data_IF_623202666530
#
_entry.id   IF_623202666530
#
_cell.length_a   1.000
_cell.length_b   1.000
_cell.length_c   1.000
_cell.angle_alpha   90.00
_cell.angle_beta   90.00
_cell.angle_gamma   90.00
#
_symmetry.space_group_name_H-M   'P 1'
#
loop_
_entity.id
_entity.type
_entity.pdbx_description
1 polymer ?
#
# COMPACT_ATOMS: atom_id res chain seq x y z
N UNK A 1 5.02 -53.62 -9.15
CA UNK A 1 5.40 -52.55 -8.02
C UNK A 1 5.03 -51.32 -8.64
N UNK A 2 4.21 -50.40 -8.35
CA UNK A 2 3.93 -49.00 -8.21
C UNK A 2 4.22 -48.46 -7.68
N UNK A 3 5.17 -47.07 -7.81
CA UNK A 3 5.86 -46.40 -7.48
C UNK A 3 4.60 -45.05 -7.20
N UNK A 4 4.33 -44.32 -6.13
CA UNK A 4 3.57 -43.73 -5.65
C UNK A 4 4.32 -42.58 -5.85
N UNK A 5 4.40 -40.96 -6.51
CA UNK A 5 4.96 -40.34 -6.53
C UNK A 5 3.80 -39.00 -6.06
N UNK A 6 4.17 -39.07 -4.67
CA UNK A 6 4.02 -37.71 -3.67
C UNK A 6 4.03 -36.45 -4.31
N UNK A 7 3.33 -35.92 -4.86
CA UNK A 7 2.80 -34.33 -5.03
C UNK A 7 3.11 -33.96 -3.64
N UNK A 8 4.20 -33.03 -3.23
CA UNK A 8 4.18 -32.31 -2.28
C UNK A 8 3.53 -31.15 -2.97
N UNK A 9 2.33 -30.66 -2.73
CA UNK A 9 1.62 -29.44 -2.34
C UNK A 9 2.51 -28.11 -1.82
N UNK A 10 3.44 -27.29 -2.82
CA UNK A 10 3.82 -26.23 -1.47
C UNK A 10 2.40 -25.69 -1.53
N UNK A 11 2.58 -25.12 -0.27
CA UNK A 11 1.24 -24.37 0.47
C UNK A 11 1.93 -22.64 0.08
N UNK A 12 0.96 -21.83 -0.38
CA UNK A 12 1.56 -20.65 -0.77
C UNK A 12 1.74 -20.01 0.69
N UNK A 13 2.95 -19.29 0.80
CA UNK A 13 3.59 -18.65 1.75
C UNK A 13 2.93 -17.26 0.98
N UNK A 14 2.44 -17.31 1.16
CA UNK A 14 1.19 -15.54 1.71
C UNK A 14 2.12 -14.44 2.47
N UNK A 15 3.05 -13.59 2.04
CA UNK A 15 3.87 -13.09 2.61
C UNK A 15 3.10 -11.73 2.61
N UNK A 16 2.46 -11.82 4.17
CA UNK A 16 1.29 -10.91 4.62
C UNK A 16 2.82 -9.92 5.04
N UNK A 17 2.91 -8.49 4.00
CA UNK A 17 3.74 -7.75 4.30
C UNK A 17 2.83 -6.56 4.99
N UNK A 18 2.70 -6.51 6.01
CA UNK A 18 2.15 -5.33 6.70
C UNK A 18 2.81 -3.89 6.92
N UNK A 19 2.38 -2.98 6.30
CA UNK A 19 2.62 -1.60 5.88
C UNK A 19 3.16 -1.23 7.56
N UNK A 20 4.48 -1.73 7.70
CA UNK A 20 4.66 -1.18 9.79
C UNK A 20 4.89 0.14 9.61
N UNK A 21 4.16 1.04 10.65
CA UNK A 21 4.51 2.35 11.08
C UNK A 21 6.07 2.66 11.18
N UNK A 22 6.93 3.80 10.54
CA UNK A 22 8.45 4.15 11.28
C UNK A 22 8.00 3.88 12.17
N UNK A 23 9.52 3.17 13.14
CA UNK A 23 9.53 2.51 14.64
C UNK A 23 9.13 4.08 15.15
N UNK A 24 8.89 4.31 16.28
CA UNK A 24 8.61 5.32 17.07
C UNK A 24 10.08 5.91 17.56
N UNK A 25 10.55 7.29 17.47
CA UNK A 25 11.39 7.67 17.89
C UNK A 25 11.16 7.69 18.88
N UNK A 26 12.27 7.05 20.16
CA UNK A 26 12.72 7.27 21.62
C UNK A 26 12.60 8.69 22.37
N UNK A 27 11.89 9.37 22.26
CA UNK A 27 12.03 10.14 23.48
C UNK A 27 10.56 11.51 23.38
N UNK A 28 9.52 10.88 23.62
CA UNK A 28 8.10 11.31 24.36
C UNK A 28 7.46 10.25 24.81
N UNK A 29 7.07 10.82 25.85
CA UNK A 29 5.91 10.05 26.93
C UNK A 29 5.36 9.30 25.93
N UNK A 30 5.87 7.74 25.69
CA UNK A 30 4.58 7.03 24.87
C UNK A 30 3.25 7.66 24.63
N UNK A 31 2.65 8.17 23.35
CA UNK A 31 1.43 8.67 23.30
C UNK A 31 0.76 7.17 23.28
N UNK A 32 -0.47 6.67 23.88
CA UNK A 32 -1.03 5.51 24.51
C UNK A 32 -1.67 5.36 23.07
N UNK A 33 -1.62 3.90 23.07
CA UNK A 33 -1.58 3.06 21.77
C UNK A 33 -3.48 3.53 21.18
N UNK A 34 -3.91 4.13 20.76
CA UNK A 34 -5.34 4.75 20.13
C UNK A 34 -5.99 2.90 20.43
N UNK A 35 -7.16 2.94 20.94
CA UNK A 35 -7.81 1.59 20.23
C UNK A 35 -8.34 1.70 19.07
N UNK A 36 -8.82 0.55 18.64
CA UNK A 36 -9.52 0.67 17.40
C UNK A 36 -11.07 1.07 17.47
N UNK A 37 -11.65 1.47 18.90
CA UNK A 37 -13.12 2.16 18.75
C UNK A 37 -12.57 4.23 18.45
N UNK A 38 -11.62 4.77 19.10
CA UNK A 38 -10.73 5.85 18.87
C UNK A 38 -10.55 5.90 17.38
N UNK A 39 -9.69 4.94 16.63
CA UNK A 39 -9.58 5.25 15.45
C UNK A 39 -11.01 4.93 14.71
N UNK A 40 -12.13 4.62 14.94
CA UNK A 40 -13.56 4.28 13.72
C UNK A 40 -14.14 5.27 14.17
N UNK A 41 -14.27 6.49 15.42
CA UNK A 41 -15.11 7.51 15.68
C UNK A 41 -14.16 8.86 15.32
N UNK A 42 -12.83 8.53 14.88
CA UNK A 42 -12.28 9.64 13.88
C UNK A 42 -12.31 9.69 12.77
N UNK A 43 -12.67 8.66 12.35
CA UNK A 43 -13.11 8.00 10.83
C UNK A 43 -14.26 8.63 10.48
N UNK A 44 -15.06 8.39 11.49
CA UNK A 44 -16.95 8.96 11.16
C UNK A 44 -17.19 10.41 11.68
N UNK A 45 -15.86 10.78 12.23
CA UNK A 45 -16.16 12.08 12.91
C UNK A 45 -15.49 13.06 11.49
N UNK A 46 -14.31 12.75 10.93
CA UNK A 46 -13.77 13.28 9.39
C UNK A 46 -14.63 12.87 8.12
N UNK A 47 -15.32 11.79 7.68
CA UNK A 47 -16.50 11.39 7.60
C UNK A 47 -17.41 12.57 7.45
N UNK A 48 -18.23 12.89 8.78
CA UNK A 48 -19.27 13.56 8.43
C UNK A 48 -18.73 15.35 8.33
N UNK A 49 -17.91 15.77 8.83
CA UNK A 49 -17.26 17.02 8.62
C UNK A 49 -16.77 17.50 7.03
N UNK A 50 -15.98 16.38 6.52
CA UNK A 50 -16.19 16.41 4.50
C UNK A 50 -17.86 16.34 4.06
N UNK A 51 -18.46 15.67 4.51
CA UNK A 51 -19.87 15.66 4.22
C UNK A 51 -20.50 17.45 4.33
N UNK A 52 -20.55 17.67 5.38
CA UNK A 52 -20.97 19.05 5.81
C UNK A 52 -20.64 20.20 5.16
N UNK A 53 -19.34 20.06 4.52
CA UNK A 53 -18.15 20.79 4.34
C UNK A 53 -18.88 21.07 2.46
N UNK A 54 -19.09 19.42 2.11
CA UNK A 54 -20.30 19.25 0.80
C UNK A 54 -21.18 19.84 0.45
N UNK A 55 -21.90 20.03 1.48
CA UNK A 55 -23.21 20.82 1.95
C UNK A 55 -23.26 22.11 1.40
N UNK A 56 -22.12 22.71 2.64
CA UNK A 56 -21.85 23.94 3.00
C UNK A 56 -21.40 24.78 1.56
N UNK A 57 -20.86 24.13 0.90
CA UNK A 57 -20.03 24.57 -0.38
C UNK A 57 -21.06 24.00 -1.97
N UNK A 58 -22.01 24.20 -1.76
CA UNK A 58 -23.51 23.50 -2.60
C UNK A 58 -22.52 22.60 -3.56
N UNK A 59 -22.02 21.69 -3.19
CA UNK A 59 -21.72 20.73 -4.34
C UNK A 59 -22.45 20.14 -4.30
N UNK A 60 -22.74 19.76 -6.13
CA UNK A 60 -23.93 18.60 -6.59
C UNK A 60 -23.50 17.82 -5.66
N UNK A 61 -24.90 16.96 -5.72
CA UNK A 61 -25.31 15.76 -5.13
C UNK A 61 -24.31 14.73 -6.16
N UNK A 62 -23.67 14.02 -6.11
CA UNK A 62 -22.86 12.92 -7.10
C UNK A 62 -23.67 12.13 -7.95
N UNK A 63 -24.20 12.88 -8.51
CA UNK A 63 -24.25 12.46 -9.67
C UNK A 63 -23.69 11.14 -10.54
N UNK A 64 -24.33 9.67 -10.23
CA UNK A 64 -23.68 8.85 -10.73
C UNK A 64 -23.97 8.74 -11.47
N UNK A 65 -22.54 9.15 -12.82
CA UNK A 65 -22.24 9.37 -14.14
C UNK A 65 -22.68 7.90 -14.90
N UNK A 66 -23.03 7.71 -16.32
CA UNK A 66 -23.32 6.50 -16.52
C UNK A 66 -22.02 5.78 -16.64
N UNK A 67 -21.23 6.43 -16.85
CA UNK A 67 -20.13 6.16 -16.98
C UNK A 67 -19.54 5.02 -15.58
N UNK A 68 -20.49 5.94 -14.18
CA UNK A 68 -19.61 4.79 -13.39
C UNK A 68 -20.83 3.46 -13.27
N UNK A 69 -21.87 3.95 -13.59
CA UNK A 69 -22.64 3.30 -13.71
C UNK A 69 -22.66 1.60 -14.68
N UNK A 70 -21.83 2.10 -16.12
CA UNK A 70 -21.38 1.04 -16.45
C UNK A 70 -19.80 0.65 -16.40
N UNK A 71 -19.00 0.68 -15.46
CA UNK A 71 -17.96 0.27 -14.76
C UNK A 71 -18.06 -0.70 -13.33
N UNK A 72 -19.18 0.06 -12.55
CA UNK A 72 -19.03 -0.25 -11.12
C UNK A 72 -20.33 -1.54 -11.34
N UNK A 73 -20.54 -2.42 -10.66
CA UNK A 73 -21.42 -3.69 -10.63
C UNK A 73 -21.02 -4.37 -9.20
N UNK A 74 -22.32 -5.31 -9.17
CA UNK A 74 -22.24 -6.57 -8.20
C UNK A 74 -20.73 -7.37 -8.33
N UNK A 75 -20.49 -8.31 -7.43
CA UNK A 75 -19.28 -8.78 -7.10
C UNK A 75 -20.27 -10.29 -8.23
N UNK A 76 -19.15 -10.59 -9.19
CA UNK A 76 -19.71 -12.02 -10.01
C UNK A 76 -19.48 -12.84 -8.79
N UNK A 77 -20.56 -13.94 -8.69
CA UNK A 77 -20.94 -15.20 -8.09
C UNK A 77 -19.65 -16.33 -7.93
N UNK A 78 -18.98 -16.08 -9.09
CA UNK A 78 -17.67 -16.85 -9.64
C UNK A 78 -16.61 -16.33 -8.86
N UNK A 79 -16.40 -15.21 -8.41
CA UNK A 79 -15.46 -15.11 -7.84
C UNK A 79 -15.54 -15.79 -6.63
N UNK A 80 -16.36 -15.93 -5.67
CA UNK A 80 -16.27 -17.19 -4.21
C UNK A 80 -16.05 -16.30 -3.25
N UNK A 81 -16.35 -14.74 -3.14
CA UNK A 81 -15.69 -14.03 -2.77
C UNK A 81 -16.57 -13.95 -0.83
N UNK A 82 -16.45 -13.46 0.07
CA UNK A 82 -17.24 -13.01 1.18
C UNK A 82 -17.98 -12.18 0.82
N UNK A 83 -19.63 -12.46 1.52
CA UNK A 83 -20.61 -11.38 0.93
C UNK A 83 -20.45 -9.97 1.46
N UNK A 84 -19.58 -9.98 2.53
CA UNK A 84 -18.72 -8.66 2.67
C UNK A 84 -18.53 -7.66 1.73
N UNK A 85 -17.93 -8.15 0.43
CA UNK A 85 -17.54 -7.41 -0.59
C UNK A 85 -18.99 -7.36 -1.40
N UNK A 86 -19.76 -6.42 -1.91
CA UNK A 86 -20.79 -6.06 -2.64
C UNK A 86 -20.88 -5.27 -3.75
N UNK A 87 -19.41 -4.33 -4.09
CA UNK A 87 -19.09 -3.55 -4.89
C UNK A 87 -17.84 -4.50 -6.06
N UNK A 88 -17.70 -4.25 -7.36
CA UNK A 88 -16.97 -4.79 -8.28
C UNK A 88 -16.41 -4.18 -9.09
N UNK A 89 -15.37 -3.88 -9.57
CA UNK A 89 -15.33 -3.59 -11.20
C UNK A 89 -13.72 -4.07 -11.31
N UNK A 90 -13.52 -4.53 -12.82
CA UNK A 90 -12.51 -5.40 -13.36
C UNK A 90 -11.24 -4.27 -14.05
N UNK A 91 -10.48 -4.80 -13.84
CA UNK A 91 -8.75 -4.19 -13.96
C UNK A 91 -8.42 -5.11 -14.99
N UNK A 92 -8.94 -5.47 -15.88
CA UNK A 92 -8.20 -6.17 -16.82
C UNK A 92 -7.93 -7.42 -16.75
N UNK A 93 -9.32 -7.79 -15.79
CA UNK A 93 -8.67 -9.25 -15.26
C UNK A 93 -8.66 -9.49 -14.35
N UNK A 94 -8.05 -8.34 -13.12
CA UNK A 94 -7.70 -8.67 -11.88
C UNK A 94 -8.57 -7.59 -11.17
N UNK A 95 -9.74 -8.62 -10.19
CA UNK A 95 -11.15 -7.80 -9.45
C UNK A 95 -10.23 -7.02 -8.93
N UNK A 96 -11.14 -5.45 -8.55
CA UNK A 96 -11.00 -4.71 -7.44
C UNK A 96 -12.70 -4.76 -7.25
N UNK A 97 -12.50 -5.32 -5.42
CA UNK A 97 -14.36 -5.38 -4.96
C UNK A 97 -13.35 -4.59 -3.52
N UNK A 98 -15.22 -4.01 -3.06
CA UNK A 98 -15.31 -3.37 -1.79
C UNK A 98 -16.58 -3.85 -1.38
N UNK A 99 -16.67 -3.05 -0.05
CA UNK A 99 -18.62 -2.98 0.56
C UNK A 99 -18.84 -2.07 -0.07
N UNK A 100 -20.38 -2.33 0.22
CA UNK A 100 -21.42 -0.67 0.23
C UNK A 100 -20.85 0.25 0.63
N UNK A 101 -19.64 0.89 1.29
CA UNK A 101 -19.39 2.04 2.61
C UNK A 101 -18.59 2.74 1.27
N UNK A 102 -17.73 2.21 0.77
CA UNK A 102 -16.76 2.98 -0.16
C UNK A 102 -17.35 3.25 -1.32
N UNK A 103 -17.01 5.03 -1.83
CA UNK A 103 -17.40 5.30 -3.11
C UNK A 103 -16.66 5.09 -4.38
N UNK A 104 -17.75 4.98 -4.94
CA UNK A 104 -17.32 4.08 -6.24
C UNK A 104 -16.23 4.92 -7.51
N UNK A 105 -15.81 6.27 -6.60
CA UNK A 105 -14.46 7.06 -7.34
C UNK A 105 -13.80 6.31 -6.77
N UNK A 106 -13.13 5.62 -5.54
CA UNK A 106 -12.04 4.78 -4.97
C UNK A 106 -12.01 3.61 -5.94
N UNK A 107 -13.11 3.01 -5.92
CA UNK A 107 -12.89 1.77 -6.72
C UNK A 107 -12.06 1.88 -8.57
N UNK A 108 -13.04 2.94 -9.28
CA UNK A 108 -12.29 3.09 -10.30
C UNK A 108 -11.14 3.62 -10.31
N UNK A 109 -9.90 4.80 -9.18
CA UNK A 109 -8.95 5.39 -8.65
C UNK A 109 -8.16 3.64 -8.71
N UNK A 110 -8.57 3.00 -8.18
CA UNK A 110 -7.38 1.19 -7.56
C UNK A 110 -7.33 0.45 -8.78
N UNK A 111 -8.48 0.61 -10.02
CA UNK A 111 -8.52 -0.12 -11.15
C UNK A 111 -7.82 0.60 -12.44
N UNK A 112 -7.33 2.09 -12.16
CA UNK A 112 -7.13 2.27 -12.99
C UNK A 112 -5.49 2.76 -12.76
N UNK A 113 -4.57 2.78 -11.28
CA UNK A 113 -3.64 2.43 -11.18
C UNK A 113 -3.14 1.23 -11.00
N UNK A 114 -3.81 0.36 -10.81
CA UNK A 114 -3.68 -1.57 -11.48
C UNK A 114 -3.08 -1.60 -13.19
N UNK A 115 -4.24 -1.05 -13.84
CA UNK A 115 -3.71 -1.50 -15.11
C UNK A 115 -3.06 -0.26 -15.13
N UNK A 116 -2.55 0.98 -15.20
CA UNK A 116 -1.59 1.60 -15.43
C UNK A 116 -0.08 1.17 -15.43
N UNK A 117 0.01 0.50 -13.79
CA UNK A 117 1.22 -0.03 -13.12
C UNK A 117 1.24 -1.56 -14.21
N UNK A 118 0.41 -2.12 -14.23
CA UNK A 118 0.75 -3.43 -15.45
C UNK A 118 0.89 -3.06 -16.31
N UNK A 119 0.37 -1.61 -17.30
CA UNK A 119 0.44 -1.81 -18.40
C UNK A 119 1.55 -2.29 -19.81
N UNK A 120 3.25 -1.89 -19.33
CA UNK A 120 3.84 -2.60 -19.70
C UNK A 120 4.53 -4.12 -19.95
N UNK A 121 3.77 -4.46 -18.37
CA UNK A 121 4.00 -6.16 -17.75
C UNK A 121 3.14 -7.22 -18.09
N UNK A 122 2.63 -7.12 -19.25
CA UNK A 122 1.51 -8.05 -19.68
C UNK A 122 1.65 -9.63 -18.52
N UNK A 123 2.91 -10.06 -18.91
CA UNK A 123 3.54 -11.02 -18.29
C UNK A 123 3.33 -11.40 -16.52
N UNK A 124 3.55 -10.71 -15.76
CA UNK A 124 3.02 -10.07 -14.53
C UNK A 124 1.66 -9.79 -14.36
N UNK A 125 0.81 -9.32 -15.39
CA UNK A 125 -0.97 -9.26 -15.44
C UNK A 125 -0.96 -11.13 -15.40
N UNK A 126 -0.65 -11.78 -16.03
CA UNK A 126 -1.27 -13.04 -16.66
C UNK A 126 -0.94 -14.27 -15.61
N UNK A 127 0.68 -13.64 -14.71
CA UNK A 127 0.69 -14.69 -13.45
C UNK A 127 -0.43 -14.11 -12.54
N UNK A 128 -0.58 -12.98 -12.01
CA UNK A 128 -1.42 -12.23 -11.29
C UNK A 128 -3.01 -13.13 -11.10
N UNK A 129 -3.30 -12.98 -12.61
CA UNK A 129 -4.74 -13.73 -12.78
C UNK A 129 -4.58 -14.92 -12.46
N UNK A 130 -3.71 -15.56 -12.68
CA UNK A 130 -3.46 -17.26 -12.89
C UNK A 130 -3.46 -17.64 -11.03
N UNK A 131 -2.83 -16.92 -10.47
CA UNK A 131 -2.74 -16.75 -8.74
C UNK A 131 -4.60 -16.22 -8.35
N UNK A 132 -5.59 -15.99 -9.34
CA UNK A 132 -6.83 -15.12 -8.83
C UNK A 132 -6.67 -14.10 -7.72
N UNK A 133 -5.71 -12.96 -8.25
CA UNK A 133 -4.94 -12.15 -7.33
C UNK A 133 -6.48 -11.02 -7.15
N UNK A 134 -6.47 -10.71 -6.46
CA UNK A 134 -7.44 -9.49 -6.08
C UNK A 134 -6.86 -8.08 -5.52
N UNK A 135 -7.44 -7.09 -5.97
CA UNK A 135 -7.68 -5.83 -5.38
C UNK A 135 -8.74 -5.58 -4.30
N UNK A 136 -8.85 -4.60 -3.18
CA UNK A 136 -9.41 -4.46 -2.74
C UNK A 136 -9.71 -2.99 -2.10
N UNK A 137 -11.04 -2.46 -1.88
CA UNK A 137 -10.76 -1.08 -1.07
C UNK A 137 -11.20 -1.14 0.47
N UNK A 138 -10.73 -0.36 1.19
CA UNK A 138 -11.17 -0.41 2.97
C UNK A 138 -11.93 0.79 2.77
N UNK A 139 -13.18 1.25 3.05
CA UNK A 139 -13.59 1.99 3.61
C UNK A 139 -12.79 3.08 4.68
N UNK A 140 -13.13 4.53 4.38
CA UNK A 140 -12.31 4.99 5.41
C UNK A 140 -12.91 4.90 6.95
N UNK A 141 -14.35 4.75 7.23
CA UNK A 141 -14.91 4.08 8.40
C UNK A 141 -14.82 2.59 8.60
N UNK A 142 -13.84 1.81 7.86
CA UNK A 142 -13.40 0.28 8.01
C UNK A 142 -12.26 0.13 8.28
N UNK A 143 -11.78 -0.41 9.34
CA UNK A 143 -10.24 -0.77 9.69
C UNK A 143 -9.85 -1.99 8.90
N UNK A 144 -8.43 -2.12 8.38
CA UNK A 144 -8.28 -3.09 7.74
C UNK A 144 -8.27 -4.49 8.48
N UNK A 145 -8.82 -4.74 9.84
CA UNK A 145 -9.30 -5.89 10.19
C UNK A 145 -10.60 -6.41 9.75
N UNK A 146 -11.46 -5.19 9.36
CA UNK A 146 -12.29 -5.68 8.90
C UNK A 146 -12.77 -6.42 7.63
N UNK A 147 -11.88 -6.69 6.76
CA UNK A 147 -11.63 -7.51 5.68
C UNK A 147 -11.42 -8.78 6.00
N UNK A 148 -12.39 -9.79 5.39
CA UNK A 148 -12.65 -10.91 5.90
C UNK A 148 -10.97 -11.66 5.68
N UNK A 149 -10.64 -11.58 4.91
CA UNK A 149 -9.13 -12.33 4.83
C UNK A 149 -8.44 -11.90 5.81
N UNK A 150 -8.22 -10.66 6.73
CA UNK A 150 -7.52 -9.87 7.30
C UNK A 150 -8.11 -10.41 8.93
N UNK A 151 -9.12 -10.65 8.85
CA UNK A 151 -9.78 -10.63 10.30
C UNK A 151 -8.74 -11.28 10.93
N UNK A 152 -8.38 -11.93 10.69
CA UNK A 152 -7.65 -13.45 11.83
C UNK A 152 -6.13 -12.61 11.89
N UNK A 153 -5.68 -11.46 11.17
CA UNK A 153 -4.38 -10.96 11.60
C UNK A 153 -3.99 -10.83 13.43
N UNK A 154 -2.53 -11.19 13.66
CA UNK A 154 -2.22 -10.94 14.95
C UNK A 154 -1.08 -9.83 14.92
N UNK A 155 -1.05 -9.00 15.82
CA UNK A 155 0.37 -8.51 16.14
C UNK A 155 1.42 -9.11 16.38
N UNK A 156 2.77 -8.53 16.04
CA UNK A 156 4.29 -8.91 16.20
C UNK A 156 4.02 -9.34 17.43
N UNK A 157 4.74 -10.76 17.59
CA UNK A 157 4.74 -11.32 18.97
C UNK A 157 3.78 -12.20 19.42
N UNK A 158 2.51 -11.62 19.26
CA UNK A 158 1.24 -12.39 20.06
C UNK A 158 1.29 -13.82 19.41
N UNK A 159 0.72 -14.98 20.23
CA UNK A 159 0.41 -16.60 19.95
C UNK A 159 -0.42 -16.33 18.55
N UNK A 160 0.37 -17.44 17.65
CA UNK A 160 -0.61 -17.48 16.16
C UNK A 160 -2.07 -18.47 16.66
N UNK A 161 -1.73 -19.40 17.42
CA UNK A 161 -3.02 -20.31 17.66
C UNK A 161 -3.80 -19.55 18.58
N UNK A 162 -3.69 -18.62 19.24
CA UNK A 162 -4.94 -18.11 19.89
C UNK A 162 -5.58 -17.12 18.93
N UNK A 163 -6.99 -17.11 19.77
CA UNK A 163 -7.27 -16.10 19.00
C UNK A 163 -7.26 -14.76 18.54
N UNK A 164 -8.05 -14.19 18.06
CA UNK A 164 -8.00 -13.02 17.67
C UNK A 164 -8.34 -12.05 19.31
N UNK A 165 -7.36 -11.36 19.77
CA UNK A 165 -7.58 -10.00 20.80
C UNK A 165 -8.27 -8.85 20.10
N UNK A 166 -8.70 -8.53 21.14
CA UNK A 166 -8.46 -6.34 21.39
C UNK A 166 -7.21 -5.86 21.04
N UNK A 167 -6.47 -6.13 21.50
CA UNK A 167 -4.95 -5.76 21.51
C UNK A 167 -4.41 -5.55 20.10
N UNK A 168 -4.61 -7.47 19.02
CA UNK A 168 -4.30 -7.02 17.85
C UNK A 168 -4.94 -6.19 17.15
N UNK A 169 -6.36 -5.71 17.23
CA UNK A 169 -7.39 -5.49 16.29
C UNK A 169 -6.95 -3.67 16.99
N UNK A 170 -6.61 -3.21 17.64
CA UNK A 170 -6.35 -1.98 17.94
C UNK A 170 -4.42 -1.78 17.59
N UNK A 171 -3.81 -2.70 17.75
CA UNK A 171 -2.63 -2.55 17.12
C UNK A 171 -2.69 -1.96 15.70
N UNK A 172 -3.55 -3.07 14.60
CA UNK A 172 -3.70 -2.86 13.19
C UNK A 172 -4.41 -1.69 12.84
N UNK A 173 -4.91 -1.03 13.71
CA UNK A 173 -6.33 -0.33 13.16
C UNK A 173 -5.13 1.08 13.49
N UNK A 174 -4.03 0.88 14.28
CA UNK A 174 -3.53 2.07 14.37
C UNK A 174 -2.47 2.29 12.87
N UNK A 175 -2.26 0.93 12.69
CA UNK A 175 -0.66 0.76 11.83
C UNK A 175 -1.17 0.88 10.71
N UNK A 176 -2.11 0.20 9.66
CA UNK A 176 -1.98 -0.02 8.52
C UNK A 176 -3.63 0.79 7.64
N UNK A 177 -3.31 0.83 6.74
CA UNK A 177 -4.80 1.60 6.23
C UNK A 177 -4.16 0.56 4.59
N UNK A 178 -3.65 -0.05 4.21
CA UNK A 178 -3.19 -0.99 3.04
C UNK A 178 -2.80 -2.50 3.50
N UNK A 179 -2.54 -3.10 3.00
CA UNK A 179 -1.69 -4.34 2.62
C UNK A 179 -1.70 -5.09 1.19
N UNK A 180 -0.06 -5.83 1.34
CA UNK A 180 0.24 -5.94 -0.26
C UNK A 180 0.05 -7.92 -0.22
N UNK A 181 -0.88 -8.08 0.52
CA UNK A 181 -1.55 -9.42 0.40
C UNK A 181 -2.52 -10.04 -1.25
N UNK A 182 -3.49 -10.88 -0.76
CA UNK A 182 -4.65 -11.35 -1.39
C UNK A 182 -5.83 -11.08 -0.78
N UNK A 183 -6.70 -10.37 -0.79
CA UNK A 183 -6.46 -8.98 -1.81
C UNK A 183 -5.33 -8.39 -1.43
N UNK A 184 -5.24 -7.50 -2.22
CA UNK A 184 -3.71 -6.04 -2.09
C UNK A 184 -4.69 -4.87 -1.61
N UNK A 185 -4.74 -4.47 -1.01
CA UNK A 185 -5.43 -3.01 -0.36
C UNK A 185 -4.97 -2.06 -0.17
N UNK A 186 -6.02 -0.75 -0.03
CA UNK A 186 -5.84 0.40 0.18
C UNK A 186 -6.99 1.16 0.66
N UNK A 187 -6.44 2.28 1.53
CA UNK A 187 -7.96 2.93 2.17
C UNK A 187 -8.50 4.17 1.22
N UNK A 188 -9.67 4.00 1.06
CA UNK A 188 -10.18 5.18 -0.20
C UNK A 188 -9.96 6.70 0.44
N UNK A 189 -9.60 6.93 1.72
CA UNK A 189 -9.22 8.30 1.97
C UNK A 189 -7.97 8.50 1.44
N UNK A 190 -7.00 7.71 1.42
CA UNK A 190 -5.24 7.31 0.66
C UNK A 190 -5.90 7.46 -1.18
N UNK A 191 -6.91 6.60 -1.39
CA UNK A 191 -6.89 6.75 -2.85
C UNK A 191 -7.40 8.16 -3.50
N UNK A 192 -8.15 8.65 -2.54
CA UNK A 192 -8.80 10.20 -3.02
C UNK A 192 -8.13 11.45 -2.58
N UNK A 193 -7.23 10.92 -1.69
CA UNK A 193 -6.56 11.88 -1.32
C UNK A 193 -7.28 13.44 -0.37
N UNK A 194 -7.95 12.39 0.96
CA UNK A 194 -8.78 13.22 2.14
C UNK A 194 -8.08 13.91 2.60
N UNK A 195 -8.03 15.09 2.94
CA UNK A 195 -7.44 16.04 3.70
C UNK A 195 -7.47 15.26 5.27
N UNK A 196 -6.38 15.25 5.62
CA UNK A 196 -6.05 14.64 7.08
C UNK A 196 -5.70 13.02 7.33
N UNK A 197 -6.11 12.94 5.76
CA UNK A 197 -5.28 10.95 5.88
C UNK A 197 -4.15 11.15 6.79
N UNK A 198 -3.61 9.67 7.46
CA UNK A 198 -2.80 9.48 7.83
C UNK A 198 -1.37 9.60 7.37
N UNK A 199 -1.22 9.27 5.74
CA UNK A 199 -0.36 8.91 4.57
C UNK A 199 -0.50 10.19 3.69
N UNK A 200 -0.72 11.29 4.30
CA UNK A 200 -0.78 11.95 2.94
C UNK A 200 0.59 12.22 1.99
N UNK A 201 0.73 12.63 0.94
CA UNK A 201 1.79 12.52 0.24
C UNK A 201 2.92 11.00 0.31
N UNK A 202 2.22 9.87 0.21
CA UNK A 202 2.51 8.85 0.26
C UNK A 202 1.29 7.87 -0.15
N UNK A 203 1.51 7.23 -1.24
CA UNK A 203 0.21 6.34 -2.08
C UNK A 203 0.33 5.39 -1.42
N UNK A 204 -0.36 4.34 -0.48
CA UNK A 204 -0.43 3.16 0.11
C UNK A 204 -0.75 2.46 -0.80
N UNK A 205 -1.65 2.43 -1.42
CA UNK A 205 -1.94 1.48 -2.64
C UNK A 205 -1.08 0.98 -3.62
N UNK A 206 -0.04 2.10 -4.47
CA UNK A 206 0.96 1.93 -4.89
C UNK A 206 2.14 1.17 -4.66
N UNK A 207 2.18 1.29 -3.41
CA UNK A 207 2.68 0.87 -2.09
C UNK A 207 2.85 -0.67 -2.57
N UNK A 208 1.64 -1.26 -1.70
CA UNK A 208 0.98 -2.20 -1.61
C UNK A 208 0.68 -3.24 -3.20
N UNK A 209 0.60 -2.54 -3.96
CA UNK A 209 0.60 -3.41 -5.11
C UNK A 209 1.78 -3.66 -5.73
N UNK A 210 2.70 -2.78 -5.42
CA UNK A 210 4.36 -3.52 -5.71
C UNK A 210 4.45 -4.05 -5.12
N UNK A 211 4.19 -4.76 -3.90
CA UNK A 211 4.38 -6.12 -3.39
C UNK A 211 3.79 -6.90 -3.91
N UNK A 212 2.34 -7.19 -4.31
CA UNK A 212 1.74 -8.42 -5.35
C UNK A 212 2.65 -8.13 -6.75
N UNK A 213 2.55 -7.19 -7.21
CA UNK A 213 3.43 -7.64 -8.46
C UNK A 213 4.70 -8.24 -8.46
N UNK A 214 5.55 -7.82 -7.20
CA UNK A 214 7.33 -8.70 -6.80
C UNK A 214 7.08 -10.10 -6.54
N UNK A 215 6.15 -10.53 -5.63
CA UNK A 215 5.45 -11.79 -5.02
C UNK A 215 4.80 -12.26 -5.82
N UNK A 216 4.09 -12.20 -6.33
CA UNK A 216 2.81 -12.96 -7.00
C UNK A 216 3.16 -12.46 -8.23
N UNK A 217 3.92 -11.52 -9.40
CA UNK A 217 4.08 -11.59 -11.04
C UNK A 217 6.08 -11.90 -10.86
N UNK A 218 6.53 -10.83 -10.53
CA UNK A 218 7.78 -11.00 -11.13
C UNK A 218 8.79 -12.16 -10.65
N UNK A 219 8.41 -12.44 -9.23
CA UNK A 219 8.93 -13.73 -8.71
C UNK A 219 8.71 -15.31 -9.82
N UNK A 220 7.71 -15.21 -10.25
CA UNK A 220 6.57 -16.13 -10.94
C UNK A 220 7.40 -16.10 -12.91
N UNK A 221 7.54 -14.93 -12.96
CA UNK A 221 7.76 -14.94 -14.62
C UNK A 221 9.03 -13.91 -14.92
N UNK A 222 9.42 -13.94 -13.93
CA UNK A 222 11.17 -13.49 -14.03
C UNK A 222 12.02 -13.37 -12.95
N UNK A 223 12.09 -14.86 -12.54
CA UNK A 223 12.92 -15.13 -11.51
C UNK A 223 14.34 -14.69 -11.32
N UNK A 224 15.02 -14.75 -12.44
CA UNK A 224 16.38 -13.51 -12.18
C UNK A 224 16.46 -12.33 -12.20
N UNK A 225 14.86 -11.34 -12.74
CA UNK A 225 15.25 -10.51 -11.78
C UNK A 225 14.68 -10.13 -10.18
N UNK A 226 14.07 -11.10 -9.97
CA UNK A 226 13.34 -11.09 -8.73
C UNK A 226 14.74 -11.45 -7.74
N UNK A 227 15.35 -12.51 -8.45
CA UNK A 227 17.04 -12.30 -7.39
C UNK A 227 18.18 -10.43 -7.42
N UNK A 228 17.80 -10.31 -8.63
CA UNK A 228 18.66 -8.87 -8.47
C UNK A 228 18.14 -8.40 -7.77
N UNK A 229 16.42 -8.13 -7.50
CA UNK A 229 16.25 -7.39 -6.45
C UNK A 229 16.84 -7.45 -5.16
N UNK A 230 16.66 -8.80 -4.56
CA UNK A 230 17.44 -9.65 -3.82
C UNK A 230 18.68 -9.04 -3.76
N UNK A 231 19.85 -8.88 -4.65
CA UNK A 231 21.02 -8.48 -4.54
C UNK A 231 21.10 -7.07 -4.31
N UNK A 232 20.29 -6.63 -4.80
CA UNK A 232 20.35 -4.92 -4.83
C UNK A 232 19.91 -4.59 -3.50
N UNK A 233 19.02 -5.28 -2.45
CA UNK A 233 18.71 -4.58 -1.64
C UNK A 233 20.04 -5.09 -0.21
N UNK A 234 20.70 -6.38 -0.40
CA UNK A 234 21.92 -7.08 0.79
C UNK A 234 23.04 -5.58 0.36
N UNK A 235 23.28 -5.43 -1.14
CA UNK A 235 24.02 -4.31 -1.48
C UNK A 235 24.00 -2.83 -0.59
N UNK A 236 22.48 -2.55 -0.80
CA UNK A 236 22.42 -1.17 -0.11
C UNK A 236 21.99 -1.31 0.84
N UNK A 237 22.13 -2.51 1.98
CA UNK A 237 22.09 -2.71 3.24
C UNK A 237 23.78 -2.71 3.43
N UNK A 238 24.48 -3.28 2.67
CA UNK A 238 25.68 -3.32 3.09
C UNK A 238 26.56 -2.02 3.22
N UNK A 239 26.18 -1.39 1.82
CA UNK A 239 26.60 0.08 1.79
C UNK A 239 25.53 1.62 3.09
N UNK A 240 24.96 0.45 3.54
CA UNK A 240 24.59 1.64 5.00
C UNK A 240 23.20 2.60 4.21
N UNK A 241 22.44 2.37 2.88
CA UNK A 241 21.59 3.46 2.88
C UNK A 241 20.67 3.34 3.44
N UNK A 242 19.49 4.38 3.04
CA UNK A 242 18.43 4.58 3.79
C UNK A 242 18.77 4.71 5.43
N UNK A 243 20.03 5.03 6.03
CA UNK A 243 20.16 5.34 7.43
C UNK A 243 19.53 6.75 7.41
N UNK A 244 19.06 7.73 8.60
CA UNK A 244 19.21 8.94 8.78
C UNK A 244 20.73 9.02 9.41
N UNK A 245 20.87 10.49 9.40
CA UNK A 245 22.17 10.68 10.28
C UNK A 245 21.68 10.59 11.37
N UNK A 246 20.99 10.30 12.35
CA UNK A 246 21.10 9.74 13.65
C UNK A 246 21.21 8.25 14.00
N UNK A 247 21.52 7.77 12.62
CA UNK A 247 21.76 6.12 13.01
C UNK A 247 19.94 5.22 12.78
N UNK A 248 19.21 6.14 12.83
CA UNK A 248 17.64 5.34 12.82
C UNK A 248 17.77 5.32 11.11
N UNK A 249 17.27 3.97 11.09
CA UNK A 249 16.63 3.00 9.20
C UNK A 249 15.46 3.82 9.36
N UNK A 250 15.76 3.86 7.72
CA UNK A 250 14.66 4.40 6.84
C UNK A 250 13.50 2.55 6.72
N UNK A 251 12.31 2.80 6.36
CA UNK A 251 11.24 1.39 6.06
C UNK A 251 11.81 0.40 5.29
N UNK A 252 12.48 0.68 4.01
CA UNK A 252 13.13 0.39 3.20
C UNK A 252 14.21 -0.46 3.44
N UNK A 253 14.72 -0.13 4.71
CA UNK A 253 15.95 -1.39 5.16
C UNK A 253 15.19 -2.93 5.90
N UNK A 254 14.13 -2.71 5.90
CA UNK A 254 13.18 -3.68 6.77
C UNK A 254 13.09 -5.26 6.19
N UNK A 255 13.27 -5.29 4.81
CA UNK A 255 13.38 -6.50 3.72
C UNK A 255 13.46 -6.17 2.23
N UNK A 256 14.08 -7.18 1.49
CA UNK A 256 14.30 -6.40 0.17
C UNK A 256 12.34 -6.16 -0.31
N UNK A 257 11.28 -6.71 0.60
CA UNK A 257 10.20 -6.43 -0.54
C UNK A 257 9.75 -5.16 0.05
N UNK A 258 9.73 -4.55 0.68
CA UNK A 258 9.82 -3.17 1.13
C UNK A 258 10.48 -2.19 0.60
N UNK A 259 12.09 -2.48 0.36
CA UNK A 259 12.79 -1.92 -0.31
C UNK A 259 12.00 -1.71 -1.74
N UNK A 260 11.81 -2.24 -2.37
CA UNK A 260 11.39 -2.52 -3.66
C UNK A 260 9.79 -1.82 -3.90
N UNK A 261 9.10 -1.69 -2.92
CA UNK A 261 7.86 -0.93 -2.76
C UNK A 261 7.74 0.87 -2.75
N UNK A 262 8.86 0.92 -1.56
CA UNK A 262 9.48 2.15 -1.36
C UNK A 262 10.08 2.91 -2.60
N UNK A 263 11.25 2.20 -3.23
CA UNK A 263 11.93 2.64 -4.38
C UNK A 263 10.35 2.74 -5.72
N UNK A 264 9.63 1.89 -5.71
CA UNK A 264 8.33 2.16 -6.41
C UNK A 264 7.57 3.57 -6.12
N UNK A 265 7.21 3.28 -4.46
CA UNK A 265 7.02 5.12 -4.35
C UNK A 265 7.63 6.49 -5.17
N UNK A 266 8.96 5.98 -4.62
CA UNK A 266 9.46 7.23 -5.67
C UNK A 266 10.16 7.21 -7.11
N UNK A 267 10.29 6.24 -7.50
CA UNK A 267 9.77 5.95 -9.02
C UNK A 267 8.61 6.71 -9.38
N UNK A 268 7.49 6.92 -8.73
CA UNK A 268 6.11 7.10 -9.41
C UNK A 268 5.81 9.08 -8.97
N UNK A 269 6.94 9.18 -7.44
CA UNK A 269 6.60 10.44 -6.73
C UNK A 269 5.93 10.54 -6.08
N UNK A 270 5.68 9.44 -5.61
CA UNK A 270 4.41 9.57 -4.44
C UNK A 270 5.27 8.85 -3.22
N UNK A 271 6.14 9.45 -2.40
CA UNK A 271 6.71 8.89 -1.67
C UNK A 271 6.81 10.14 -0.55
N UNK A 272 7.34 10.19 0.50
CA UNK A 272 8.03 11.04 1.25
C UNK A 272 9.29 11.34 0.99
N UNK A 273 9.57 12.63 0.77
CA UNK A 273 10.59 13.05 0.56
C UNK A 273 12.06 12.76 1.91
N UNK A 274 12.82 12.32 1.91
CA UNK A 274 13.78 11.78 2.52
C UNK A 274 14.87 13.04 2.90
N UNK A 275 15.55 12.52 3.63
CA UNK A 275 17.30 13.22 3.90
C UNK A 275 17.93 12.30 4.57
N UNK A 276 18.81 11.10 4.03
CA UNK A 276 19.84 10.28 4.64
C UNK A 276 21.04 10.49 5.18
N UNK A 277 21.34 9.80 5.57
CA UNK A 277 23.28 10.34 6.40
C UNK A 277 23.84 10.84 5.06
N UNK A 278 24.62 11.70 5.23
CA UNK A 278 25.50 12.22 4.41
C UNK A 278 24.97 13.75 3.17
N UNK A 279 23.76 14.06 4.41
CA UNK A 279 22.73 15.16 3.63
C UNK A 279 22.24 14.94 2.33
N UNK A 280 21.58 13.54 2.32
CA UNK A 280 21.60 12.93 0.62
C UNK A 280 20.07 13.28 0.94
N UNK A 281 19.62 13.84 -0.04
CA UNK A 281 18.31 14.24 -0.47
C UNK A 281 17.43 13.60 -1.13
N UNK A 282 16.77 12.80 -1.16
CA UNK A 282 15.82 11.88 -1.96
C UNK A 282 14.31 12.41 -1.90
N UNK A 283 13.30 12.98 -2.93
CA UNK A 283 12.20 13.06 -2.91
C UNK A 283 11.46 12.94 -4.67
N UNK A 284 12.51 13.37 -5.88
CA UNK A 284 12.21 13.06 -6.76
C UNK A 284 12.46 11.81 -7.51
N UNK A 285 11.68 11.43 -8.35
CA UNK A 285 12.73 10.67 -9.34
C UNK A 285 13.78 10.33 -9.70
N UNK A 286 14.24 11.52 -10.06
CA UNK A 286 15.67 11.64 -10.35
C UNK A 286 16.28 11.96 -9.10
N UNK A 287 16.39 11.96 -8.08
CA UNK A 287 17.25 12.33 -6.78
C UNK A 287 17.50 10.53 -6.56
N UNK A 288 16.14 9.93 -6.50
CA UNK A 288 16.16 8.71 -5.87
C UNK A 288 17.02 7.96 -7.16
N UNK A 289 16.69 8.29 -8.60
CA UNK A 289 18.16 7.72 -9.53
C UNK A 289 18.97 7.67 -9.14
N UNK A 290 19.62 8.67 -8.49
CA UNK A 290 21.07 9.30 -8.27
C UNK A 290 21.50 8.73 -6.74
N UNK A 291 20.65 8.21 -6.21
CA UNK A 291 20.52 7.72 -4.95
C UNK A 291 21.29 6.07 -4.87
N UNK A 292 19.93 5.33 -5.61
CA UNK A 292 20.09 4.31 -5.62
C UNK A 292 19.94 3.40 -7.45
N UNK A 293 20.79 3.88 -7.73
CA UNK A 293 20.67 3.15 -9.21
C UNK A 293 20.61 1.79 -9.50
N UNK A 294 21.04 1.44 -8.87
CA UNK A 294 20.36 -0.23 -8.76
C UNK A 294 19.05 -0.65 -8.73
N UNK A 295 18.63 -0.18 -7.83
CA UNK A 295 16.97 -0.34 -7.68
C UNK A 295 16.26 0.56 -8.77
N UNK A 296 16.64 1.92 -9.10
CA UNK A 296 16.00 2.45 -10.50
C UNK A 296 15.78 1.69 -11.77
N UNK A 297 17.20 1.04 -11.87
CA UNK A 297 17.06 0.28 -12.83
C UNK A 297 16.32 -0.64 -13.18
N UNK A 298 16.52 -1.38 -12.23
CA UNK A 298 15.24 -2.89 -11.65
C UNK A 298 13.83 -2.07 -12.18
N UNK A 299 13.53 -1.19 -11.05
CA UNK A 299 12.35 -0.39 -11.90
C UNK A 299 11.86 0.05 -13.10
N UNK A 300 12.90 0.54 -13.57
CA UNK A 300 12.83 1.03 -15.14
C UNK A 300 12.60 0.05 -15.95
N UNK A 301 12.62 -1.74 -15.50
CA UNK A 301 12.02 -2.81 -16.33
C UNK A 301 11.02 -3.01 -16.31
N UNK A 302 10.51 -2.75 -15.30
CA UNK A 302 9.32 -2.86 -15.31
C UNK A 302 7.93 -1.20 -15.61
N UNK A 303 8.18 -0.41 -15.56
CA UNK A 303 7.52 0.91 -15.36
C UNK A 303 8.48 1.93 -16.31
N UNK A 304 7.93 2.21 -17.42
CA UNK A 304 8.24 3.29 -18.57
C UNK A 304 8.20 4.54 -18.15
N UNK A 305 6.85 5.00 -17.20
CA UNK A 305 6.21 6.19 -16.46
C UNK A 305 6.55 6.79 -15.60
N UNK A 306 6.89 8.03 -14.82
CA UNK A 306 7.12 8.45 -13.62
C UNK A 306 5.42 8.95 -12.89
N UNK A 307 4.76 8.24 -13.60
CA UNK A 307 3.07 9.19 -13.63
C UNK A 307 2.11 8.17 -13.46
N UNK A 308 1.46 8.05 -12.64
CA UNK A 308 0.42 7.52 -12.72
C UNK A 308 -0.81 8.09 -12.89
N UNK A 309 -1.67 8.36 -13.81
CA UNK A 309 -2.71 9.78 -14.16
C UNK A 309 -4.02 9.74 -12.40
N UNK A 310 -3.89 8.89 -12.03
CA UNK A 310 -4.93 8.51 -10.80
C UNK A 310 -3.84 8.61 -9.80
N UNK A 311 -3.28 8.94 -9.43
CA UNK A 311 -2.44 9.39 -8.52
C UNK A 311 -1.93 10.80 -8.01
N UNK A 312 -3.27 10.53 -6.89
CA UNK A 312 -3.45 12.28 -6.60
C UNK A 312 -2.48 12.88 -5.33
N UNK A 313 -1.03 11.81 -5.45
CA UNK A 313 -0.02 12.41 -4.52
C UNK A 313 1.17 12.29 -5.22
N UNK A 314 1.03 12.56 -6.87
CA UNK A 314 2.37 12.69 -7.55
C UNK A 314 2.82 14.13 -7.47
N UNK A 315 4.08 14.05 -7.01
CA UNK A 315 4.71 15.30 -6.64
C UNK A 315 4.21 16.11 -5.23
N UNK A 316 3.26 15.51 -5.04
CA UNK A 316 2.90 16.16 -3.42
C UNK A 316 3.47 16.23 -2.07
N UNK A 317 4.32 17.08 -1.70
CA UNK A 317 4.78 17.32 -0.21
C UNK A 317 4.10 17.64 0.85
N UNK A 318 4.04 17.30 2.08
CA UNK A 318 3.82 17.82 3.69
C UNK A 318 4.96 19.31 3.56
N UNK A 319 6.00 19.23 2.86
CA UNK A 319 7.28 19.89 3.36
C UNK A 319 8.17 19.93 2.60
N UNK A 320 8.96 21.05 1.85
CA UNK A 320 10.47 20.48 1.08
C UNK A 320 11.28 19.76 2.31
N UNK A 321 11.93 18.68 1.74
CA UNK A 321 13.06 18.12 2.85
C UNK A 321 14.56 19.05 2.33
N UNK A 322 14.76 19.51 3.71
CA UNK A 322 16.02 20.19 3.91
C UNK A 322 17.41 19.23 4.77
N UNK A 323 17.90 19.10 3.91
CA UNK A 323 19.38 18.40 4.74
C UNK A 323 19.72 19.20 5.80
N UNK A 324 20.25 18.79 6.56
CA UNK A 324 20.95 19.65 7.82
C UNK A 324 20.28 20.09 9.04
N UNK A 325 18.99 19.81 8.91
CA UNK A 325 18.19 20.64 10.15
C UNK A 325 17.38 19.75 10.66
N UNK A 326 18.45 19.03 11.50
CA UNK A 326 17.90 17.69 12.21
C UNK A 326 17.44 17.93 13.54
N UNK A 327 17.24 19.48 13.73
CA UNK A 327 16.42 20.05 15.30
C UNK A 327 15.10 19.80 14.67
N UNK A 328 14.65 19.30 13.59
CA UNK A 328 12.51 19.27 13.36
C UNK A 328 12.31 18.23 14.39
N UNK A 329 11.86 18.87 15.25
CA UNK A 329 10.34 18.87 15.44
C UNK A 329 9.27 17.81 14.40
N UNK A 330 9.40 16.90 14.95
CA UNK A 330 8.65 15.86 14.25
C UNK A 330 6.98 16.52 14.97
N UNK A 331 6.60 17.86 14.15
CA UNK A 331 5.50 18.07 14.24
C UNK A 331 4.28 16.97 13.52
N UNK A 332 4.03 16.56 14.52
CA UNK A 332 2.42 15.64 13.95
C UNK A 332 2.42 14.83 12.63
N UNK A 333 2.59 14.03 12.50
CA UNK A 333 2.25 12.69 11.79
C UNK A 333 0.73 12.33 12.38
N UNK A 334 0.26 13.18 12.41
CA UNK A 334 -1.34 13.11 12.85
C UNK A 334 -2.03 11.89 12.12
#
# INVERSE_FOLDING_TARGET
MRTLSSMLLAAPLVCVCVAQDKPPTPTTAARPMRTEADARARAEANRREREQQRREAGAPVELISDYVKANIGPVPESLAVSPFYTKYTDAMGIPVISSDKVPDAALLVARDIVNTMLAVRPDIRKSLIARHWRTGVIAEIEMTMDIPEYSKMKRPGAPRDEPVTQEDRDYHANRSRGLGGNPTTGAEENLLGYPGTRYWGEHIFVHEFAHAMMGGGIRDVDPAMFALIREAYDSAMAAKKYVYADGRKHYATTNANEYWAEGVQWWFFSNYGECFAGDVKVETPEEFAAYDPALNELISRVFTTHHIPMDVFHGKRIRPVVCGDFRREQVGRH
#
